data_IF_776418026213
#
_entry.id   IF_776418026213
#
_cell.length_a   1.000
_cell.length_b   1.000
_cell.length_c   1.000
_cell.angle_alpha   90.00
_cell.angle_beta   90.00
_cell.angle_gamma   90.00
#
_symmetry.space_group_name_H-M   'P 1'
#
loop_
_entity.id
_entity.type
_entity.pdbx_description
1 polymer ?
#
# COMPACT_ATOMS: atom_id res chain seq x y z
N UNK A 1 -34.48 -26.59 83.80
CA UNK A 1 -34.54 -25.86 83.81
C UNK A 1 -33.60 -24.85 83.25
N UNK A 2 -33.61 -24.43 81.85
CA UNK A 2 -33.05 -23.38 81.60
C UNK A 2 -33.74 -22.20 80.57
N UNK A 3 -34.15 -21.05 80.24
CA UNK A 3 -35.03 -20.34 79.22
C UNK A 3 -34.44 -19.72 78.21
N UNK A 4 -34.98 -20.32 77.29
CA UNK A 4 -34.19 -19.62 75.90
C UNK A 4 -35.30 -18.06 75.70
N UNK A 5 -33.90 -17.01 75.54
CA UNK A 5 -34.35 -15.54 75.83
C UNK A 5 -34.09 -15.43 74.21
N UNK A 6 -35.13 -15.21 73.17
CA UNK A 6 -35.18 -14.60 72.23
C UNK A 6 -35.49 -13.50 72.02
N UNK A 7 -33.83 -12.91 71.46
CA UNK A 7 -33.65 -10.96 71.59
C UNK A 7 -33.87 -10.94 69.93
N UNK A 8 -35.43 -10.29 70.16
CA UNK A 8 -35.34 -9.78 68.97
C UNK A 8 -34.92 -7.97 68.51
N UNK A 9 -34.25 -8.06 67.15
CA UNK A 9 -33.11 -7.20 66.58
C UNK A 9 -34.38 -5.92 66.58
N UNK A 10 -33.82 -5.30 67.01
CA UNK A 10 -34.55 -3.31 67.03
C UNK A 10 -34.79 -3.54 65.81
N UNK A 11 -36.32 -2.45 65.41
CA UNK A 11 -37.36 -2.74 64.16
C UNK A 11 -36.08 -1.10 63.65
N UNK A 12 -35.55 -0.16 63.80
CA UNK A 12 -34.71 0.35 63.32
C UNK A 12 -33.09 -0.15 62.80
N UNK A 13 -32.60 -1.49 62.57
CA UNK A 13 -31.82 -2.02 62.14
C UNK A 13 -32.69 -2.54 60.63
N UNK A 14 -33.46 -3.11 60.22
CA UNK A 14 -34.69 -3.35 59.47
C UNK A 14 -34.58 -2.48 58.74
N UNK A 15 -34.90 -1.40 58.88
CA UNK A 15 -34.95 0.25 58.24
C UNK A 15 -34.06 0.40 57.53
N UNK A 16 -32.39 0.87 57.98
CA UNK A 16 -31.39 0.96 57.66
C UNK A 16 -30.91 -0.25 56.56
N UNK A 17 -31.28 -1.29 57.11
CA UNK A 17 -30.93 -2.36 55.54
C UNK A 17 -31.64 -2.41 54.36
N UNK A 18 -33.07 -2.08 54.67
CA UNK A 18 -34.27 -1.72 53.20
C UNK A 18 -33.50 -0.52 52.74
N UNK A 19 -33.19 1.14 53.53
CA UNK A 19 -32.53 2.01 52.70
C UNK A 19 -31.18 1.61 52.22
N UNK A 20 -30.44 0.57 52.34
CA UNK A 20 -28.85 0.10 51.55
C UNK A 20 -29.01 -0.50 50.41
N UNK A 21 -30.31 -1.01 49.73
CA UNK A 21 -31.14 -1.95 49.45
C UNK A 21 -31.50 -1.42 48.11
N UNK A 22 -31.89 -0.03 48.14
CA UNK A 22 -32.24 1.44 47.34
C UNK A 22 -31.14 1.73 46.28
N UNK A 23 -29.80 2.09 46.92
CA UNK A 23 -29.22 3.13 45.88
C UNK A 23 -28.50 1.93 45.05
N UNK A 24 -28.65 0.89 44.77
CA UNK A 24 -28.17 0.07 44.19
C UNK A 24 -28.30 -0.31 42.66
N UNK A 25 -29.16 0.72 42.51
CA UNK A 25 -30.03 0.81 40.76
C UNK A 25 -29.62 1.45 40.28
N UNK A 26 -28.17 1.95 40.10
CA UNK A 26 -27.55 2.45 38.96
C UNK A 26 -27.40 1.80 37.57
N UNK A 27 -27.97 2.44 36.63
CA UNK A 27 -28.17 1.50 35.50
C UNK A 27 -26.76 1.34 35.00
N UNK A 28 -25.91 0.19 34.73
CA UNK A 28 -24.71 -0.08 34.64
C UNK A 28 -24.46 1.11 33.14
N UNK A 29 -23.43 1.85 33.67
CA UNK A 29 -22.78 2.38 32.23
C UNK A 29 -22.88 1.72 31.24
N UNK A 30 -23.26 2.40 30.18
CA UNK A 30 -23.52 1.80 28.61
C UNK A 30 -21.60 1.09 28.61
N UNK A 31 -21.32 -0.72 28.51
CA UNK A 31 -20.63 -1.05 28.30
C UNK A 31 -19.96 -0.39 27.05
N UNK A 32 -19.21 0.24 27.03
CA UNK A 32 -18.20 1.10 26.05
C UNK A 32 -17.60 0.08 24.79
N UNK A 33 -18.16 -0.18 23.80
CA UNK A 33 -17.71 -1.41 22.64
C UNK A 33 -16.20 -0.96 22.14
N UNK A 34 -15.68 -1.84 22.08
CA UNK A 34 -13.78 -1.13 22.16
C UNK A 34 -13.60 -2.01 20.87
N UNK A 35 -12.91 -1.22 19.84
CA UNK A 35 -12.28 -1.17 18.61
C UNK A 35 -10.84 -0.95 18.47
N UNK A 36 -10.10 -1.80 18.19
CA UNK A 36 -8.37 -2.04 18.14
C UNK A 36 -8.07 -1.73 16.55
N UNK A 37 -7.43 -0.84 16.71
CA UNK A 37 -6.80 -0.53 15.06
C UNK A 37 -5.01 -0.59 14.96
N UNK A 38 -4.55 -1.39 14.43
CA UNK A 38 -2.95 -1.35 13.68
C UNK A 38 -3.24 -0.38 12.23
N UNK A 39 -2.21 0.05 12.51
CA UNK A 39 -1.92 1.29 11.49
C UNK A 39 -0.49 1.19 11.48
N UNK A 40 -0.14 1.56 10.66
CA UNK A 40 1.70 1.83 9.51
C UNK A 40 1.81 3.35 9.79
N UNK A 41 3.08 3.60 9.79
CA UNK A 41 3.95 4.54 9.52
C UNK A 41 3.02 6.40 10.13
N UNK A 42 3.38 7.06 9.59
CA UNK A 42 2.73 8.39 9.91
C UNK A 42 1.01 8.25 9.78
N UNK A 43 0.13 7.05 9.11
CA UNK A 43 -1.05 7.51 8.75
C UNK A 43 -1.62 6.74 10.24
N UNK A 44 -0.82 6.28 11.12
CA UNK A 44 -1.56 5.44 12.76
C UNK A 44 -1.54 6.99 13.43
N UNK A 45 -1.02 7.65 13.20
CA UNK A 45 -0.96 8.94 14.12
C UNK A 45 -2.05 9.48 13.15
N UNK A 46 -2.53 10.07 11.95
CA UNK A 46 -3.08 10.62 11.63
C UNK A 46 -4.67 10.35 11.95
N UNK A 47 -4.87 8.74 11.73
CA UNK A 47 -6.35 8.25 12.05
C UNK A 47 -6.96 9.10 13.71
N UNK A 48 -5.68 8.86 14.81
CA UNK A 48 -5.93 9.46 15.99
C UNK A 48 -6.30 11.33 16.09
N UNK A 49 -6.57 12.03 14.78
CA UNK A 49 -6.41 12.98 14.93
C UNK A 49 -8.28 13.08 14.34
N UNK A 50 -8.63 12.23 13.88
CA UNK A 50 -9.53 11.66 12.68
C UNK A 50 -10.82 11.37 13.23
N UNK A 51 -10.68 10.79 14.56
CA UNK A 51 -11.07 10.10 15.21
C UNK A 51 -12.64 10.74 16.37
N UNK A 52 -11.77 12.21 16.80
CA UNK A 52 -13.07 13.31 17.49
C UNK A 52 -14.65 13.64 16.47
N UNK A 53 -13.95 13.39 15.37
CA UNK A 53 -15.53 13.12 14.59
C UNK A 53 -16.01 11.62 14.82
N UNK A 54 -15.76 10.89 14.29
CA UNK A 54 -16.43 9.59 14.26
C UNK A 54 -16.73 9.02 15.64
N UNK A 55 -15.85 10.09 17.01
CA UNK A 55 -16.34 9.92 18.57
C UNK A 55 -17.65 10.55 18.78
N UNK A 56 -17.91 11.39 17.80
CA UNK A 56 -18.98 12.48 17.95
C UNK A 56 -20.12 11.74 17.32
N UNK A 57 -19.78 10.47 16.21
CA UNK A 57 -20.74 9.82 15.92
C UNK A 57 -21.46 8.44 16.13
N UNK A 58 -19.95 7.83 17.23
CA UNK A 58 -20.23 6.88 17.55
C UNK A 58 -20.01 6.95 19.04
N UNK A 59 -20.39 7.50 19.99
CA UNK A 59 -20.06 7.88 21.47
C UNK A 59 -19.64 6.40 22.20
N UNK A 60 -20.75 5.68 21.79
CA UNK A 60 -20.51 4.61 22.87
C UNK A 60 -19.24 3.29 22.54
N UNK A 61 -18.45 3.71 21.26
CA UNK A 61 -17.29 3.12 20.78
C UNK A 61 -16.00 3.74 20.82
N UNK A 62 -15.27 3.24 22.18
CA UNK A 62 -14.00 3.20 22.10
C UNK A 62 -12.92 2.77 20.91
N UNK A 63 -12.34 3.77 20.33
CA UNK A 63 -11.19 3.62 19.43
C UNK A 63 -9.83 3.42 19.73
N UNK A 64 -9.13 2.31 19.89
CA UNK A 64 -7.87 2.27 20.30
C UNK A 64 -7.00 2.26 19.25
N UNK A 65 -5.48 2.66 18.89
CA UNK A 65 -4.03 2.73 17.83
C UNK A 65 -3.46 2.69 18.58
N UNK A 66 -3.32 1.16 17.93
CA UNK A 66 -1.67 0.69 17.90
C UNK A 66 -0.92 1.53 16.53
N UNK A 67 0.38 2.19 16.23
CA UNK A 67 0.90 2.31 14.82
C UNK A 67 2.25 1.00 15.14
N UNK A 68 2.56 0.81 13.70
CA UNK A 68 3.58 0.20 13.94
C UNK A 68 4.84 0.84 12.78
N UNK A 69 5.91 0.72 12.75
CA UNK A 69 6.89 0.71 11.32
C UNK A 69 6.66 -0.27 10.40
N UNK A 70 6.54 0.33 9.40
CA UNK A 70 6.21 -0.44 8.27
C UNK A 70 7.26 -1.80 7.92
N UNK A 71 8.73 -1.66 8.14
CA UNK A 71 9.53 -2.92 8.20
C UNK A 71 9.11 -3.62 9.25
N UNK A 72 8.31 -3.72 10.11
CA UNK A 72 8.58 -4.95 11.11
C UNK A 72 6.57 -5.40 11.06
N UNK A 73 5.74 -4.43 10.39
CA UNK A 73 4.05 -4.59 10.40
C UNK A 73 4.03 -6.13 10.08
N UNK A 74 4.77 -6.82 8.63
CA UNK A 74 3.89 -7.95 7.66
C UNK A 74 4.24 -8.84 9.21
N UNK A 75 5.63 -9.08 9.78
CA UNK A 75 6.26 -9.95 10.48
C UNK A 75 5.44 -10.09 11.77
N UNK A 76 4.88 -8.92 12.07
CA UNK A 76 4.43 -8.85 13.63
C UNK A 76 2.75 -9.41 13.27
N UNK A 77 1.94 -8.84 12.02
CA UNK A 77 0.95 -9.70 11.48
C UNK A 77 0.48 -11.20 11.99
N UNK A 78 1.71 -11.62 11.15
CA UNK A 78 1.60 -13.01 11.18
C UNK A 78 1.91 -13.60 12.23
N UNK A 79 2.96 -13.09 13.41
CA UNK A 79 2.99 -13.37 14.54
C UNK A 79 1.70 -13.65 15.53
N UNK A 80 1.26 -11.88 15.51
CA UNK A 80 -0.41 -11.73 16.37
C UNK A 80 -1.26 -13.21 16.05
N UNK A 81 -1.29 -13.06 14.84
CA UNK A 81 -2.35 -14.31 14.07
C UNK A 81 -1.75 -15.63 14.64
N UNK A 82 -1.04 -15.88 14.74
CA UNK A 82 -0.16 -17.78 15.01
C UNK A 82 -0.59 -17.08 17.10
N UNK A 83 -0.65 -16.36 17.51
CA UNK A 83 -0.55 -15.99 18.85
C UNK A 83 -2.47 -15.62 19.09
N UNK A 84 -3.11 -15.94 18.01
CA UNK A 84 -4.36 -15.06 18.03
C UNK A 84 -4.42 -13.74 18.41
N UNK A 85 -3.69 -12.78 18.76
CA UNK A 85 -3.84 -11.51 19.33
C UNK A 85 -3.53 -10.22 18.30
N UNK A 86 -4.96 -10.53 17.20
CA UNK A 86 -4.92 -9.56 16.05
C UNK A 86 -5.94 -8.73 16.65
N UNK A 87 -5.87 -7.67 16.11
CA UNK A 87 -6.51 -6.22 15.96
C UNK A 87 -8.27 -6.52 15.04
N UNK A 88 -9.13 -5.77 15.94
CA UNK A 88 -10.37 -5.48 15.10
C UNK A 88 -10.51 -5.08 13.47
N UNK A 89 -9.69 -3.83 13.15
CA UNK A 89 -9.42 -3.24 12.03
C UNK A 89 -7.91 -3.04 11.75
N UNK A 90 -7.01 -3.73 10.70
CA UNK A 90 -5.66 -3.29 10.40
C UNK A 90 -5.83 -2.50 9.01
N UNK A 91 -4.88 -1.66 8.97
CA UNK A 91 -4.22 -1.29 7.54
C UNK A 91 -3.72 -1.95 7.39
N UNK A 92 -3.83 -2.74 5.87
CA UNK A 92 -2.98 -3.81 5.80
C UNK A 92 -2.52 -3.19 4.04
N UNK A 93 -0.83 -3.47 3.82
CA UNK A 93 -0.54 -3.74 2.42
C UNK A 93 -1.24 -4.44 1.50
N UNK A 94 -1.93 -4.01 0.17
CA UNK A 94 -2.77 -4.45 -0.47
C UNK A 94 -1.85 -5.90 -0.95
N UNK A 95 -0.94 -6.16 -1.34
CA UNK A 95 -0.13 -7.46 -2.00
C UNK A 95 -0.03 -8.36 -0.56
N UNK A 96 -0.49 -7.79 0.96
CA UNK A 96 0.01 -9.19 1.42
C UNK A 96 -1.62 -9.40 1.54
N UNK A 97 -2.64 -9.07 1.42
CA UNK A 97 -4.00 -9.39 1.55
C UNK A 97 -4.20 -11.28 0.78
N UNK A 98 -3.53 -11.18 -0.48
CA UNK A 98 -3.49 -12.93 -0.54
C UNK A 98 -2.93 -13.70 0.77
N UNK A 99 -1.86 -13.56 1.26
CA UNK A 99 -1.46 -14.39 2.38
C UNK A 99 -2.33 -14.49 3.49
N UNK A 100 -2.85 -13.09 4.02
CA UNK A 100 -3.74 -13.45 5.29
C UNK A 100 -5.05 -14.48 4.65
N UNK A 101 -5.63 -13.71 3.51
CA UNK A 101 -6.95 -14.51 2.98
C UNK A 101 -6.46 -16.30 2.92
N UNK A 102 -5.25 -16.89 2.61
CA UNK A 102 -4.98 -17.59 2.27
C UNK A 102 -4.53 -18.46 3.94
N UNK A 103 -4.16 -18.03 5.24
CA UNK A 103 -3.86 -18.01 6.32
C UNK A 103 -5.67 -18.02 7.20
N UNK A 104 -6.64 -17.50 5.94
CA UNK A 104 -8.18 -17.59 6.44
C UNK A 104 -8.15 -16.51 8.03
N UNK A 105 -7.36 -15.55 7.99
CA UNK A 105 -7.05 -14.42 8.67
C UNK A 105 -8.30 -13.27 8.70
N UNK A 106 -8.54 -12.83 7.50
CA UNK A 106 -9.52 -12.06 7.52
C UNK A 106 -10.82 -12.24 7.12
N UNK A 107 -11.74 -11.71 7.28
CA UNK A 107 -13.24 -11.32 7.82
C UNK A 107 -13.57 -10.83 6.21
N UNK A 108 -14.65 -12.17 5.42
CA UNK A 108 -15.19 -11.65 4.18
C UNK A 108 -16.02 -10.64 4.05
N UNK A 109 -16.24 -9.04 2.85
CA UNK A 109 -16.52 -7.86 3.27
C UNK A 109 -18.19 -7.65 2.61
N UNK A 110 -18.30 -9.10 1.64
CA UNK A 110 -19.38 -8.83 0.38
C UNK A 110 -20.64 -8.14 1.47
N UNK A 111 -20.91 -8.91 2.41
CA UNK A 111 -22.38 -8.37 3.13
C UNK A 111 -21.97 -7.49 3.88
N UNK A 112 -21.51 -7.08 4.15
CA UNK A 112 -21.50 -5.49 4.91
C UNK A 112 -21.33 -4.45 3.80
N UNK A 113 -20.58 -4.97 2.56
CA UNK A 113 -20.59 -3.98 1.20
C UNK A 113 -22.19 -3.81 0.82
N UNK A 114 -22.49 -4.67 0.72
CA UNK A 114 -24.00 -4.61 0.01
C UNK A 114 -25.05 -4.13 1.22
N UNK A 115 -24.80 -3.68 2.06
CA UNK A 115 -25.33 -3.04 2.84
C UNK A 115 -25.02 -1.77 3.55
N UNK A 116 -24.08 -1.37 2.85
CA UNK A 116 -23.38 -0.24 2.92
C UNK A 116 -23.80 0.97 1.87
N UNK A 117 -24.18 2.37 1.99
CA UNK A 117 -24.17 3.52 1.58
C UNK A 117 -23.40 4.24 1.22
N UNK A 118 -22.18 3.74 2.25
CA UNK A 118 -20.91 4.79 2.32
C UNK A 118 -19.69 4.48 1.33
N UNK A 119 -19.67 3.35 1.32
CA UNK A 119 -18.54 2.61 0.59
C UNK A 119 -19.34 1.74 -0.90
N UNK A 120 -18.94 2.40 -2.12
CA UNK A 120 -19.54 1.86 -3.50
C UNK A 120 -18.19 1.51 -4.19
N UNK A 121 -18.49 0.51 -4.62
CA UNK A 121 -17.23 -0.13 -5.27
C UNK A 121 -16.82 0.53 -6.90
N UNK A 122 -18.03 0.95 -7.47
CA UNK A 122 -17.55 1.79 -8.62
C UNK A 122 -17.47 3.25 -8.14
N UNK A 123 -17.17 3.61 -7.24
CA UNK A 123 -16.37 4.80 -6.70
C UNK A 123 -15.27 4.65 -6.49
N UNK A 124 -14.41 4.18 -6.39
CA UNK A 124 -13.12 3.28 -6.68
C UNK A 124 -12.22 3.35 -7.81
N UNK A 125 -10.73 3.64 -8.11
CA UNK A 125 -10.80 3.09 -9.68
C UNK A 125 -10.47 1.64 -9.59
N UNK A 126 -10.65 0.86 -10.90
CA UNK A 126 -11.30 -0.47 -10.50
C UNK A 126 -9.80 -1.49 -10.53
N UNK A 127 -8.65 -0.72 -10.50
CA UNK A 127 -7.46 -2.10 -10.41
C UNK A 127 -7.41 -1.56 -9.00
N UNK A 128 -7.68 -0.61 -8.38
CA UNK A 128 -7.05 -0.60 -7.12
C UNK A 128 -7.85 -1.24 -6.01
N UNK A 129 -9.22 -1.23 -6.87
CA UNK A 129 -10.72 -2.01 -6.24
C UNK A 129 -10.42 -3.73 -5.87
N UNK A 130 -9.69 -3.90 -7.27
CA UNK A 130 -8.92 -5.23 -7.41
C UNK A 130 -8.36 -6.03 -6.83
N UNK A 131 -7.83 -4.87 -6.46
CA UNK A 131 -6.40 -6.07 -5.33
C UNK A 131 -7.14 -6.68 -4.34
N UNK A 132 -7.93 -6.24 -3.58
CA UNK A 132 -9.15 -6.66 -2.78
C UNK A 132 -9.74 -7.54 -2.91
N UNK A 133 -10.10 -7.93 -4.00
CA UNK A 133 -10.73 -9.12 -4.33
C UNK A 133 -10.28 -10.57 -4.60
N UNK A 134 -9.67 -11.73 -3.70
CA UNK A 134 -9.36 -12.68 -4.03
C UNK A 134 -10.41 -14.27 -4.22
N UNK A 135 -10.09 -14.68 -5.35
CA UNK A 135 -11.11 -15.84 -5.28
C UNK A 135 -12.50 -15.37 -5.50
N UNK A 136 -12.53 -13.86 -5.87
CA UNK A 136 -14.05 -13.70 -5.96
C UNK A 136 -15.03 -12.48 -5.32
N UNK A 137 -14.27 -12.82 -3.85
CA UNK A 137 -14.62 -12.65 -2.58
C UNK A 137 -14.14 -11.25 -2.39
N UNK A 138 -14.62 -10.39 -1.50
CA UNK A 138 -13.94 -8.66 -1.47
C UNK A 138 -13.18 -8.94 0.25
N UNK A 139 -11.78 -8.65 0.94
CA UNK A 139 -11.59 -8.95 1.62
C UNK A 139 -10.90 -7.48 2.49
N UNK A 140 -10.90 -6.51 1.66
CA UNK A 140 -10.26 -4.98 2.34
C UNK A 140 -11.47 -3.88 1.12
N UNK A 141 -11.23 -2.90 2.05
CA UNK A 141 -11.66 -1.81 1.47
C UNK A 141 -10.21 -1.04 1.02
N UNK A 142 -9.81 -0.32 -0.23
CA UNK A 142 -8.56 0.56 -0.19
C UNK A 142 -9.16 1.55 -0.07
N UNK A 143 -7.74 1.98 1.23
CA UNK A 143 -7.76 3.46 1.68
C UNK A 143 -7.04 4.89 1.28
N UNK A 144 -5.77 4.28 0.89
CA UNK A 144 -5.06 5.16 -0.04
C UNK A 144 -4.55 4.33 -0.60
N UNK A 145 -3.81 4.66 -2.23
CA UNK A 145 -2.51 4.27 -3.06
C UNK A 145 -1.38 4.77 -3.39
N UNK A 146 -1.11 3.82 -3.57
CA UNK A 146 0.58 4.07 -3.62
C UNK A 146 0.94 3.63 -5.44
N UNK A 147 0.48 4.04 -6.20
CA UNK A 147 1.47 3.82 -7.63
C UNK A 147 2.76 4.24 -7.84
N UNK A 148 3.45 4.28 -8.52
CA UNK A 148 4.90 4.70 -9.00
C UNK A 148 4.54 5.16 -10.48
N UNK A 149 5.23 6.16 -10.28
CA UNK A 149 5.15 6.84 -12.06
C UNK A 149 6.88 7.65 -11.87
N UNK A 150 7.32 8.56 -12.84
CA UNK A 150 7.94 9.35 -13.06
C UNK A 150 7.95 11.05 -12.17
N UNK A 151 8.80 11.51 -11.26
CA UNK A 151 9.34 12.55 -10.63
C UNK A 151 10.16 12.96 -11.63
N UNK A 152 10.36 14.27 -12.38
CA UNK A 152 11.59 14.79 -12.96
C UNK A 152 11.95 15.90 -13.01
N UNK A 153 13.07 16.58 -13.93
CA UNK A 153 13.67 17.48 -13.88
C UNK A 153 12.97 18.33 -15.08
N UNK A 154 11.92 19.05 -15.04
CA UNK A 154 11.36 19.21 -16.52
C UNK A 154 12.48 20.64 -17.19
N UNK A 155 13.36 21.34 -16.17
CA UNK A 155 14.16 22.39 -16.76
C UNK A 155 15.70 21.04 -17.60
N UNK A 156 16.21 20.38 -16.76
CA UNK A 156 17.17 19.65 -17.45
C UNK A 156 16.48 19.22 -18.77
N UNK A 157 15.39 18.74 -18.55
CA UNK A 157 14.47 17.73 -19.81
C UNK A 157 14.34 18.89 -20.75
N UNK A 158 14.14 20.20 -20.63
CA UNK A 158 14.03 20.86 -21.84
C UNK A 158 15.44 21.76 -22.20
N UNK A 159 16.29 21.72 -21.40
CA UNK A 159 17.81 21.96 -21.59
C UNK A 159 18.61 20.76 -22.43
N UNK A 160 18.25 19.44 -22.43
CA UNK A 160 18.74 18.56 -23.21
C UNK A 160 17.89 18.53 -24.71
N UNK A 161 17.05 19.37 -24.83
CA UNK A 161 16.20 19.70 -25.58
C UNK A 161 14.71 18.96 -25.94
N UNK A 162 14.05 18.89 -24.84
CA UNK A 162 12.77 17.63 -25.07
C UNK A 162 11.73 19.04 -24.06
N UNK A 163 10.44 18.51 -24.83
CA UNK A 163 9.59 19.89 -24.11
C UNK A 163 8.54 19.15 -23.16
N UNK A 164 8.17 17.58 -23.77
CA UNK A 164 7.91 16.52 -23.08
C UNK A 164 8.82 15.86 -22.40
N UNK A 165 7.61 15.13 -21.10
CA UNK A 165 8.32 13.68 -20.52
C UNK A 165 8.13 12.44 -21.46
N UNK A 166 8.55 11.48 -21.54
CA UNK A 166 8.35 10.20 -21.73
C UNK A 166 7.49 9.76 -22.03
N UNK A 167 6.92 9.20 -23.30
CA UNK A 167 5.70 8.19 -23.21
C UNK A 167 5.90 6.65 -23.80
N UNK A 168 7.52 6.34 -24.71
CA UNK A 168 7.60 5.26 -25.08
C UNK A 168 8.65 5.02 -24.03
N UNK A 169 9.53 3.81 -23.77
CA UNK A 169 10.56 3.74 -23.60
C UNK A 169 11.95 3.68 -24.45
N UNK A 170 11.35 3.70 -25.63
CA UNK A 170 12.21 4.59 -26.57
C UNK A 170 12.60 6.05 -26.22
N UNK A 171 11.56 6.43 -26.16
CA UNK A 171 11.15 8.37 -25.98
C UNK A 171 12.52 8.45 -24.69
N UNK A 172 12.12 7.47 -23.60
CA UNK A 172 13.15 7.32 -22.79
C UNK A 172 13.97 7.61 -22.63
N UNK A 173 14.51 6.09 -23.31
CA UNK A 173 16.28 6.20 -23.62
C UNK A 173 16.48 7.06 -24.00
N UNK A 174 16.12 7.60 -25.31
CA UNK A 174 16.15 8.83 -25.78
C UNK A 174 16.61 10.17 -24.92
N UNK A 175 16.41 10.22 -24.19
CA UNK A 175 15.81 11.66 -23.18
C UNK A 175 17.09 10.95 -22.05
N UNK A 176 17.07 9.84 -21.57
CA UNK A 176 18.13 9.50 -20.63
C UNK A 176 19.24 9.78 -21.76
N UNK A 177 19.82 9.34 -22.54
CA UNK A 177 21.28 9.37 -23.63
C UNK A 177 21.64 11.15 -22.82
N UNK A 178 19.96 12.08 -23.62
CA UNK A 178 20.70 12.92 -24.09
C UNK A 178 21.10 14.04 -22.65
N UNK A 179 20.55 13.22 -21.62
CA UNK A 179 20.45 13.77 -20.30
C UNK A 179 22.00 13.79 -20.02
N UNK A 180 22.16 12.38 -20.07
CA UNK A 180 23.74 11.71 -19.63
C UNK A 180 24.85 12.76 -20.38
N UNK A 181 24.09 13.29 -21.62
CA UNK A 181 25.57 13.56 -22.31
C UNK A 181 25.45 15.45 -22.22
N UNK A 182 24.36 15.71 -21.67
CA UNK A 182 24.13 17.04 -21.08
C UNK A 182 24.97 16.94 -19.52
N UNK A 183 24.78 16.09 -18.45
CA UNK A 183 25.04 16.35 -17.33
C UNK A 183 26.60 15.83 -16.73
N UNK A 184 26.95 15.02 -17.75
CA UNK A 184 28.77 14.54 -17.71
C UNK A 184 28.51 13.15 -17.09
N UNK A 185 29.56 12.98 -16.68
CA UNK A 185 29.98 11.42 -15.84
C UNK A 185 29.29 11.24 -14.48
N UNK A 186 29.46 12.31 -13.77
CA UNK A 186 28.82 12.48 -11.99
C UNK A 186 27.91 12.38 -12.07
N UNK A 187 26.98 12.33 -13.37
CA UNK A 187 25.14 12.51 -12.74
C UNK A 187 24.97 11.77 -14.07
N UNK A 188 23.85 11.62 -13.62
CA UNK A 188 22.71 10.44 -14.22
C UNK A 188 21.05 11.08 -14.55
N UNK A 189 20.91 9.80 -15.76
CA UNK A 189 19.44 10.12 -16.21
C UNK A 189 18.05 10.00 -15.42
N UNK A 190 18.20 8.68 -14.52
CA UNK A 190 17.07 8.15 -13.68
C UNK A 190 18.01 8.02 -12.30
N UNK A 191 17.37 7.68 -11.35
CA UNK A 191 17.85 7.02 -10.26
C UNK A 191 16.80 5.36 -9.97
N UNK A 192 17.52 4.17 -10.01
CA UNK A 192 17.03 2.99 -10.04
C UNK A 192 17.12 2.63 -8.82
N UNK A 193 16.98 2.38 -7.22
CA UNK A 193 17.83 2.25 -6.21
C UNK A 193 17.81 0.01 -6.51
N UNK A 194 18.87 -0.34 -6.31
CA UNK A 194 18.77 -1.68 -6.61
C UNK A 194 18.08 -2.93 -5.23
N UNK A 195 17.98 -2.10 -4.25
CA UNK A 195 17.38 -3.05 -3.28
C UNK A 195 15.68 -2.33 -3.34
N UNK A 196 15.40 -2.06 -4.71
CA UNK A 196 13.92 -1.57 -4.57
C UNK A 196 13.17 -2.68 -5.72
N UNK A 197 12.41 -3.37 -6.03
CA UNK A 197 12.36 -3.96 -6.46
C UNK A 197 11.17 -3.60 -7.20
N UNK A 198 10.37 -2.25 -6.78
CA UNK A 198 9.24 -1.89 -7.98
C UNK A 198 9.74 -1.41 -9.16
N UNK A 199 10.91 -0.84 -10.00
CA UNK A 199 11.52 -0.73 -10.91
C UNK A 199 11.09 -1.41 -11.94
N UNK A 200 12.24 -2.52 -11.67
CA UNK A 200 11.76 -3.61 -12.69
C UNK A 200 10.62 -4.58 -12.81
N UNK A 201 9.56 -4.01 -11.48
CA UNK A 201 8.62 -4.71 -11.66
C UNK A 201 7.54 -3.88 -12.53
N UNK A 202 7.27 -2.77 -12.05
CA UNK A 202 6.77 -1.39 -13.24
C UNK A 202 7.09 -2.26 -14.74
N UNK A 203 8.18 -1.92 -15.22
CA UNK A 203 8.77 -2.48 -15.99
C UNK A 203 8.16 -3.90 -16.79
N UNK A 204 8.07 -4.48 -15.63
CA UNK A 204 7.63 -6.38 -16.09
C UNK A 204 6.09 -6.41 -16.56
N UNK A 205 5.36 -5.84 -15.47
CA UNK A 205 3.52 -5.80 -15.67
C UNK A 205 3.17 -5.34 -17.15
N UNK A 206 4.25 -3.94 -17.35
CA UNK A 206 4.06 -3.48 -18.70
C UNK A 206 3.80 -4.66 -19.62
N UNK A 207 4.04 -5.72 -20.08
CA UNK A 207 4.42 -6.79 -20.80
C UNK A 207 3.08 -7.05 -21.17
N UNK A 208 2.69 -7.65 -21.98
CA UNK A 208 1.14 -8.43 -22.53
C UNK A 208 1.13 -9.41 -21.58
N UNK A 209 1.78 -11.02 -21.23
CA UNK A 209 2.41 -12.15 -20.65
C UNK A 209 2.45 -11.69 -19.21
N UNK A 210 1.67 -12.66 -18.56
CA UNK A 210 1.73 -12.23 -16.89
C UNK A 210 2.77 -13.06 -16.67
N UNK A 211 3.20 -12.48 -14.79
CA UNK A 211 4.38 -12.97 -14.48
C UNK A 211 4.12 -14.38 -13.75
N UNK A 212 3.28 -15.12 -13.47
CA UNK A 212 2.80 -16.29 -13.73
C UNK A 212 1.69 -16.61 -14.03
N UNK A 213 1.99 -17.95 -14.55
CA UNK A 213 0.77 -18.55 -15.70
C UNK A 213 0.01 -19.96 -15.03
N UNK A 214 -0.34 -20.28 -15.23
CA UNK A 214 -1.67 -21.33 -15.27
C UNK A 214 -2.52 -21.06 -13.71
N UNK A 215 -2.63 -19.94 -13.38
CA UNK A 215 -3.37 -18.90 -12.58
C UNK A 215 -2.46 -19.26 -11.16
N UNK A 216 -1.52 -18.74 -11.53
CA UNK A 216 -0.63 -18.14 -10.30
C UNK A 216 0.19 -20.17 -9.68
N UNK A 217 0.12 -20.90 -11.18
CA UNK A 217 0.88 -22.00 -10.01
C UNK A 217 2.81 -22.38 -10.58
N UNK A 218 2.97 -21.09 -11.92
CA UNK A 218 4.40 -21.32 -11.96
C UNK A 218 4.72 -20.33 -12.41
N UNK A 219 6.12 -19.93 -12.27
CA UNK A 219 6.59 -18.79 -12.95
C UNK A 219 6.34 -18.45 -14.29
N UNK A 220 6.33 -17.48 -14.75
CA UNK A 220 6.48 -16.98 -16.32
C UNK A 220 7.73 -15.63 -16.98
N UNK A 221 8.73 -16.08 -16.30
CA UNK A 221 9.81 -15.10 -16.04
C UNK A 221 10.75 -15.51 -17.32
N UNK A 222 10.61 -16.64 -17.90
CA UNK A 222 11.67 -16.65 -19.39
C UNK A 222 10.22 -16.15 -20.49
N UNK A 223 9.41 -15.49 -20.41
CA UNK A 223 8.74 -14.91 -21.41
C UNK A 223 9.69 -13.98 -22.04
N UNK A 224 8.94 -13.73 -23.28
CA UNK A 224 9.87 -12.38 -24.49
C UNK A 224 9.39 -11.42 -23.67
N UNK A 225 8.10 -11.01 -22.59
CA UNK A 225 8.37 -9.45 -22.31
C UNK A 225 9.23 -9.33 -20.66
N UNK A 226 9.16 -10.71 -20.37
CA UNK A 226 10.24 -10.39 -19.08
C UNK A 226 11.60 -10.11 -19.53
N UNK A 227 11.71 -10.83 -20.30
CA UNK A 227 13.38 -10.70 -21.14
C UNK A 227 13.26 -9.31 -21.89
N UNK A 228 11.99 -8.73 -22.30
CA UNK A 228 12.43 -7.41 -22.57
C UNK A 228 12.71 -6.28 -21.85
N UNK A 229 11.61 -6.71 -20.52
CA UNK A 229 11.58 -5.99 -19.73
C UNK A 229 12.97 -5.82 -18.46
N UNK A 230 13.75 -7.20 -18.22
CA UNK A 230 14.99 -7.63 -17.48
C UNK A 230 16.14 -6.57 -18.70
N UNK A 231 15.65 -6.43 -19.56
CA UNK A 231 17.16 -6.55 -20.90
C UNK A 231 17.25 -4.48 -20.82
N UNK A 232 15.91 -4.00 -20.83
CA UNK A 232 16.03 -2.45 -20.71
C UNK A 232 16.25 -2.07 -19.25
N UNK A 233 15.99 -2.75 -18.42
CA UNK A 233 16.51 -1.87 -16.73
C UNK A 233 17.80 -2.54 -16.83
N UNK A 234 18.76 -3.47 -17.65
CA UNK A 234 20.11 -3.91 -17.33
C UNK A 234 20.70 -2.75 -18.43
N UNK A 235 19.87 -2.40 -19.16
CA UNK A 235 20.55 -1.33 -20.26
C UNK A 235 20.67 -0.06 -19.65
N UNK A 236 19.46 0.14 -19.04
CA UNK A 236 19.88 1.56 -18.30
C UNK A 236 21.34 1.40 -17.38
N UNK A 237 21.53 0.82 -16.68
CA UNK A 237 22.82 0.30 -15.95
C UNK A 237 24.12 0.52 -16.85
N UNK A 238 24.01 -0.12 -17.91
CA UNK A 238 25.07 -0.72 -18.92
C UNK A 238 25.52 0.95 -19.78
N UNK A 239 24.60 1.56 -19.53
CA UNK A 239 24.62 2.99 -20.27
C UNK A 239 24.96 3.73 -19.32
N UNK A 240 25.21 3.19 -17.75
CA UNK A 240 25.47 4.53 -17.26
C UNK A 240 24.56 5.36 -16.92
N UNK A 241 23.15 5.29 -17.66
CA UNK A 241 21.90 6.16 -17.43
C UNK A 241 21.65 5.91 -15.95
N UNK A 242 21.77 5.14 -14.56
CA UNK A 242 21.67 4.96 -13.80
C UNK A 242 22.83 5.13 -12.99
N UNK A 243 22.91 5.32 -11.38
CA UNK A 243 24.29 4.70 -10.82
C UNK A 243 23.49 3.26 -10.21
N UNK A 244 24.22 2.16 -10.10
CA UNK A 244 24.52 1.07 -9.26
C UNK A 244 24.37 1.24 -8.19
N UNK A 245 23.34 1.97 -7.39
CA UNK A 245 23.73 2.21 -6.06
C UNK A 245 22.12 1.24 -4.76
N UNK A 246 22.09 0.96 -3.72
CA UNK A 246 21.23 1.19 -2.97
C UNK A 246 20.98 2.57 -2.24
N UNK A 247 19.35 2.58 -1.88
CA UNK A 247 18.67 3.73 -0.96
C UNK A 247 18.95 4.03 -0.37
N UNK A 248 20.14 3.65 0.52
CA UNK A 248 20.45 3.75 1.40
C UNK A 248 22.03 4.07 1.12
N UNK A 249 22.47 4.68 0.04
CA UNK A 249 23.24 4.91 -0.33
C UNK A 249 23.42 6.58 -0.60
N UNK A 250 22.25 6.48 -1.34
CA UNK A 250 21.37 8.12 -0.95
C UNK A 250 21.18 9.10 0.13
N UNK A 251 21.98 9.55 0.43
CA UNK A 251 21.41 10.62 1.74
C UNK A 251 19.73 11.39 1.86
N UNK A 252 20.07 11.52 0.61
CA UNK A 252 18.82 12.56 0.42
C UNK A 252 18.03 12.71 -0.97
N UNK A 253 17.33 11.78 -1.24
CA UNK A 253 16.77 11.61 -2.71
C UNK A 253 16.00 12.99 -3.05
N UNK A 254 15.82 13.79 -2.51
CA UNK A 254 15.02 14.94 -2.72
C UNK A 254 16.09 16.22 -3.07
N UNK A 255 16.92 16.38 -1.91
CA UNK A 255 18.13 17.28 -2.47
C UNK A 255 19.04 16.64 -3.43
N UNK A 256 19.03 15.59 -3.81
CA UNK A 256 19.80 14.82 -5.30
C UNK A 256 19.13 15.73 -6.14
N UNK A 257 18.03 15.41 -6.54
CA UNK A 257 17.02 15.73 -7.43
C UNK A 257 17.02 16.95 -7.71
N UNK A 258 16.87 18.26 -6.40
CA UNK A 258 17.33 19.65 -6.73
C UNK A 258 18.07 19.96 -7.18
N UNK A 259 19.77 19.04 -7.11
CA UNK A 259 20.91 19.39 -7.15
C UNK A 259 21.49 18.70 -8.89
N UNK A 260 20.27 17.95 -9.15
CA UNK A 260 20.26 17.66 -10.70
C UNK A 260 21.66 16.37 -10.86
N UNK A 261 21.51 15.35 -9.58
CA UNK A 261 22.29 14.14 -9.08
C UNK A 261 21.90 13.32 -10.29
N UNK A 262 20.42 13.21 -10.24
CA UNK A 262 19.78 12.84 -11.67
C UNK A 262 18.59 13.82 -11.48
N UNK A 263 17.73 13.02 -13.06
CA UNK A 263 16.86 14.05 -13.46
C UNK A 263 15.57 13.14 -13.67
N UNK A 264 15.92 12.07 -13.30
CA UNK A 264 13.96 10.98 -13.10
C UNK A 264 14.14 10.16 -11.91
N UNK A 265 13.34 10.06 -11.41
CA UNK A 265 12.74 9.02 -10.38
C UNK A 265 11.82 8.56 -10.48
N UNK A 266 11.80 6.98 -10.59
CA UNK A 266 10.23 6.33 -10.25
C UNK A 266 9.88 5.95 -8.80
N UNK A 267 8.74 7.10 -8.71
CA UNK A 267 8.13 6.98 -6.97
C UNK A 267 7.15 6.70 -6.78
N UNK A 268 6.48 6.79 -5.53
CA UNK A 268 4.80 7.13 -5.06
C UNK A 268 4.61 8.98 -4.22
N UNK A 269 3.08 8.99 -4.45
CA UNK A 269 2.61 9.64 -4.16
C UNK A 269 3.20 10.46 -2.89
N UNK A 270 3.39 10.34 -1.72
CA UNK A 270 4.21 10.89 -0.64
C UNK A 270 5.27 11.62 -1.17
N UNK A 271 5.97 11.47 -2.24
CA UNK A 271 6.94 12.09 -2.45
C UNK A 271 6.96 13.86 -3.10
N UNK A 272 5.68 14.12 -3.63
CA UNK A 272 4.68 15.32 -3.81
C UNK A 272 5.10 16.70 -2.23
N UNK A 273 4.54 16.00 -1.42
CA UNK A 273 4.98 16.37 -0.19
C UNK A 273 5.81 16.46 0.32
N UNK A 274 7.07 15.33 0.07
CA UNK A 274 8.58 15.96 0.30
C UNK A 274 8.88 16.81 -0.80
N UNK A 275 9.06 17.06 -1.54
CA UNK A 275 9.62 17.61 -2.86
C UNK A 275 9.49 19.00 -2.39
N UNK A 276 7.49 19.62 -2.10
CA UNK A 276 7.16 20.95 -1.91
C UNK A 276 8.08 21.44 -0.53
N UNK A 277 8.33 20.34 -0.05
CA UNK A 277 8.42 20.97 1.60
C UNK A 277 10.17 21.02 1.49
N UNK A 278 10.88 20.35 1.17
CA UNK A 278 12.49 20.36 1.14
C UNK A 278 13.16 21.43 0.21
N UNK A 279 12.34 21.19 -1.02
CA UNK A 279 13.23 22.14 -2.32
C UNK A 279 12.81 23.73 -1.98
N UNK A 280 13.71 24.48 -2.56
CA UNK A 280 13.80 25.85 -1.90
C UNK A 280 12.52 26.25 -3.07
N UNK A 281 11.76 27.38 -2.94
CA UNK A 281 10.71 27.90 -3.60
C UNK A 281 11.12 28.72 -5.24
N UNK A 282 12.29 29.16 -5.32
CA UNK A 282 12.89 28.66 -6.64
C UNK A 282 13.37 27.53 -7.17
N UNK A 283 12.90 26.61 -6.78
CA UNK A 283 12.95 25.15 -7.34
C UNK A 283 11.94 24.61 -7.54
N UNK A 284 10.91 24.86 -6.97
CA UNK A 284 9.41 24.51 -7.23
C UNK A 284 8.73 24.34 -8.83
N UNK A 285 9.68 25.13 -9.42
CA UNK A 285 9.11 25.05 -10.94
C UNK A 285 9.83 24.03 -11.67
N UNK A 286 11.29 23.69 -10.85
CA UNK A 286 11.99 23.04 -11.73
C UNK A 286 11.91 21.41 -12.13
N UNK A 287 10.78 21.01 -11.18
CA UNK A 287 10.46 19.45 -10.84
C UNK A 287 9.14 19.36 -11.58
N UNK A 288 8.78 18.20 -11.80
CA UNK A 288 7.33 17.78 -12.38
C UNK A 288 6.94 16.48 -12.10
N UNK A 289 5.94 15.71 -12.52
CA UNK A 289 5.79 14.36 -12.51
C UNK A 289 4.85 13.90 -13.88
N UNK A 290 4.74 12.88 -14.20
CA UNK A 290 4.53 11.96 -15.20
C UNK A 290 4.25 10.75 -15.26
N UNK A 291 2.72 10.72 -15.99
CA UNK A 291 2.66 8.92 -16.04
C UNK A 291 4.24 8.12 -16.38
N UNK A 292 4.20 6.86 -16.10
CA UNK A 292 5.29 5.81 -16.46
C UNK A 292 4.93 5.87 -18.17
N UNK A 293 5.74 5.65 -19.03
CA UNK A 293 6.26 5.29 -20.32
C UNK A 293 6.29 3.66 -20.33
N UNK A 294 5.61 3.38 -21.59
CA UNK A 294 5.63 2.17 -21.41
C UNK A 294 6.32 2.01 -23.12
N UNK A 295 6.38 -0.10 -23.22
CA UNK A 295 6.76 -0.31 -24.17
C UNK A 295 6.48 0.39 -25.79
N UNK A 296 5.19 0.72 -25.73
CA UNK A 296 4.73 1.12 -27.41
C UNK A 296 3.82 1.94 -27.11
N UNK A 297 3.85 2.75 -25.79
CA UNK A 297 3.13 4.18 -25.45
C UNK A 297 2.78 4.09 -24.13
N UNK A 298 2.04 4.92 -23.51
CA UNK A 298 1.89 5.41 -21.79
C UNK A 298 1.54 4.08 -21.35
N UNK A 299 2.92 3.73 -20.34
CA UNK A 299 2.87 1.99 -19.70
C UNK A 299 1.77 2.37 -18.27
N UNK A 300 1.61 0.74 -18.37
CA UNK A 300 1.00 0.49 -16.99
C UNK A 300 1.82 0.94 -15.81
N UNK A 301 1.49 0.86 -14.70
CA UNK A 301 2.08 0.70 -12.84
C UNK A 301 1.58 -0.06 -12.42
N UNK A 302 2.27 -0.07 -11.33
CA UNK A 302 1.57 -1.33 -10.15
C UNK A 302 0.13 -0.32 -9.49
N UNK A 303 -1.02 -1.46 -9.23
CA UNK A 303 -2.06 -0.96 -7.95
C UNK A 303 -1.39 -1.35 -6.71
N UNK A 304 -0.81 -0.53 -6.03
CA UNK A 304 0.04 -0.12 -4.61
C UNK A 304 -1.23 0.48 -3.91
N UNK A 305 -0.55 0.34 -2.81
CA UNK A 305 -1.88 1.02 -1.63
C UNK A 305 -1.75 0.07 -0.17
N UNK A 306 -2.65 0.99 0.59
CA UNK A 306 -3.10 0.09 1.15
C UNK A 306 -4.54 0.14 1.89
N UNK A 307 -5.06 -1.30 1.96
CA UNK A 307 -6.46 -1.30 2.78
C UNK A 307 -6.94 -1.36 3.80
N UNK A 308 -7.70 -1.42 4.32
CA UNK A 308 -8.91 -1.29 5.47
C UNK A 308 -9.32 -3.25 5.56
N UNK A 309 -8.85 -3.63 6.41
CA UNK A 309 -9.25 -4.36 6.55
C UNK A 309 -9.58 -5.36 7.90
N UNK A 310 -10.79 -6.33 7.49
CA UNK A 310 -11.08 -6.68 9.23
C UNK A 310 -10.61 -7.89 10.02
N UNK A 311 -10.40 -8.21 10.98
CA UNK A 311 -9.37 -10.05 10.89
C UNK A 311 -10.86 -10.72 11.46
N UNK A 312 -10.73 -12.20 10.89
CA UNK A 312 -12.02 -12.94 11.20
C UNK A 312 -12.31 -13.06 12.74
N UNK A 313 -11.30 -13.27 13.30
CA UNK A 313 -11.46 -13.40 14.84
C UNK A 313 -11.88 -12.07 15.58
N UNK A 314 -12.37 -10.89 15.16
CA UNK A 314 -12.52 -9.58 15.76
C UNK A 314 -13.58 -10.01 16.24
N UNK A 315 -14.20 -9.95 17.68
CA UNK A 315 -15.70 -9.40 18.33
C UNK A 315 -16.41 -8.46 17.98
N UNK A 316 -15.98 -7.23 17.37
CA UNK A 316 -16.57 -6.09 16.96
C UNK A 316 -16.28 -5.78 15.66
N UNK A 317 -16.78 -6.77 14.82
CA UNK A 317 -16.77 -6.46 13.30
C UNK A 317 -17.94 -5.45 12.88
N UNK A 318 -18.72 -5.34 13.53
CA UNK A 318 -19.86 -4.27 13.13
C UNK A 318 -19.14 -3.16 13.87
N UNK A 319 -18.31 -2.97 14.37
CA UNK A 319 -17.85 -1.63 15.11
C UNK A 319 -16.86 -1.23 14.35
N UNK A 320 -16.01 -2.41 14.11
CA UNK A 320 -15.25 -1.93 12.84
C UNK A 320 -15.23 -1.85 11.39
N UNK A 321 -16.59 -2.11 11.19
CA UNK A 321 -17.07 -2.04 9.61
C UNK A 321 -17.59 -0.38 9.63
N UNK A 322 -17.68 0.02 10.87
CA UNK A 322 -18.84 1.84 10.84
C UNK A 322 -17.52 2.45 10.97
N UNK A 323 -16.05 2.20 11.58
CA UNK A 323 -15.27 2.65 11.79
C UNK A 323 -14.43 2.79 10.39
N UNK A 324 -14.58 1.90 9.15
CA UNK A 324 -14.06 1.49 8.15
C UNK A 324 -14.63 2.60 7.24
N UNK A 325 -15.95 2.30 7.40
CA UNK A 325 -16.99 3.32 6.30
C UNK A 325 -16.63 4.81 6.46
N UNK A 326 -16.32 5.37 7.92
CA UNK A 326 -15.96 6.20 8.66
C UNK A 326 -14.46 6.87 7.62
N UNK A 327 -13.81 6.18 7.71
CA UNK A 327 -12.24 6.71 7.22
C UNK A 327 -12.45 6.58 5.87
N UNK A 328 -13.56 5.85 5.01
CA UNK A 328 -13.31 5.80 3.53
C UNK A 328 -14.26 6.75 3.12
N UNK A 329 -15.15 7.50 4.17
CA UNK A 329 -15.66 8.36 3.80
C UNK A 329 -15.21 9.30 2.46
N UNK A 330 -15.52 10.05 1.39
CA UNK A 330 -14.80 11.15 0.69
C UNK A 330 -14.43 12.21 1.63
N UNK A 331 -15.10 13.13 2.57
CA UNK A 331 -14.56 14.00 3.29
C UNK A 331 -13.48 13.46 4.54
N UNK A 332 -13.59 12.09 4.41
CA UNK A 332 -12.43 11.89 5.40
C UNK A 332 -11.58 11.46 4.67
N UNK A 333 -11.30 11.47 3.56
CA UNK A 333 -10.18 11.02 2.58
C UNK A 333 -9.78 12.15 2.08
N UNK A 334 -10.41 12.78 2.06
CA UNK A 334 -9.75 14.64 1.87
C UNK A 334 -9.01 15.26 2.57
N UNK A 335 -9.62 14.52 3.87
CA UNK A 335 -8.27 15.28 4.91
C UNK A 335 -7.58 14.32 5.66
N UNK A 336 -7.48 13.41 5.01
CA UNK A 336 -6.73 12.25 5.24
C UNK A 336 -5.59 13.25 4.42
N UNK A 337 -6.04 12.79 3.24
CA UNK A 337 -5.01 13.40 1.98
C UNK A 337 -3.97 14.69 2.14
N UNK A 338 -5.01 15.52 3.17
CA UNK A 338 -4.34 16.96 3.60
C UNK A 338 -3.20 17.10 4.71
N UNK A 339 -3.67 15.75 5.26
CA UNK A 339 -2.54 15.54 6.72
C UNK A 339 -1.40 14.55 5.88
N UNK A 340 -2.00 13.35 5.34
CA UNK A 340 -0.45 12.68 4.93
C UNK A 340 -0.19 13.14 3.36
N UNK A 341 -0.64 13.28 2.70
CA UNK A 341 -0.24 13.58 1.43
C UNK A 341 -0.55 12.49 0.42
N UNK A 342 -1.03 11.38 1.25
CA UNK A 342 -1.14 10.27 0.31
C UNK A 342 -2.75 10.47 -0.31
N UNK A 343 -2.88 9.89 -1.85
CA UNK A 343 -3.76 9.98 -2.76
C UNK A 343 -5.11 9.24 -2.31
N UNK A 344 -6.61 9.44 -2.67
CA UNK A 344 -7.19 8.84 -2.02
C UNK A 344 -7.67 7.89 -3.47
N UNK A 345 -8.32 6.72 -2.93
CA UNK A 345 -8.33 5.45 -3.90
C UNK A 345 -10.13 5.86 -4.52
N UNK A 346 -10.79 6.95 -4.21
CA UNK A 346 -12.03 7.08 -4.58
C UNK A 346 -11.98 7.90 -5.70
N UNK A 347 -12.96 8.17 -6.86
CA UNK A 347 -13.11 8.95 -8.01
C UNK A 347 -13.34 10.22 -7.51
N UNK A 348 -14.21 10.03 -7.08
CA UNK A 348 -15.35 11.52 -6.01
C UNK A 348 -14.46 12.69 -5.47
N UNK A 349 -13.56 11.70 -4.63
CA UNK A 349 -12.28 12.71 -3.73
C UNK A 349 -11.76 13.46 -4.77
N UNK A 350 -10.92 12.97 -6.07
CA UNK A 350 -10.52 13.94 -6.55
C UNK A 350 -10.91 14.77 -7.26
N UNK A 351 -12.88 15.17 -7.59
CA UNK A 351 -13.16 16.73 -7.30
C UNK A 351 -12.92 17.83 -6.21
N UNK A 352 -11.92 17.09 -5.14
CA UNK A 352 -11.78 18.32 -4.28
C UNK A 352 -11.19 19.38 -4.96
N UNK A 353 -11.20 20.79 -4.71
CA UNK A 353 -10.32 21.54 -5.40
C UNK A 353 -8.50 21.40 -4.98
N UNK A 354 -8.56 20.83 -3.87
CA UNK A 354 -6.78 20.53 -3.45
C UNK A 354 -6.28 19.66 -4.14
N UNK A 355 -7.03 18.84 -4.80
CA UNK A 355 -6.74 17.41 -5.00
C UNK A 355 -7.00 17.98 -7.05
N UNK A 356 -8.08 18.70 -6.95
CA UNK A 356 -7.94 18.76 -8.92
C UNK A 356 -7.04 20.25 -8.87
N UNK A 357 -6.82 20.79 -7.85
CA UNK A 357 -5.57 22.25 -8.64
C UNK A 357 -4.11 21.78 -8.32
N UNK A 358 -3.83 20.09 -7.91
CA UNK A 358 -2.55 20.03 -7.80
C UNK A 358 -1.81 19.35 -8.70
N UNK A 359 -0.81 20.44 -9.37
CA UNK A 359 -0.52 20.13 -10.68
C UNK A 359 0.93 18.77 -11.09
N UNK A 360 1.10 18.44 -9.15
CA UNK A 360 1.77 16.78 -9.23
C UNK A 360 0.99 16.05 -9.11
N UNK A 361 -0.20 16.13 -8.83
CA UNK A 361 -1.22 14.80 -8.17
C UNK A 361 -1.34 14.53 -9.92
N UNK A 362 -1.65 15.27 -10.65
CA UNK A 362 -2.63 15.29 -12.09
C UNK A 362 -2.05 13.86 -12.99
N UNK A 363 -0.68 14.00 -12.96
CA UNK A 363 -0.50 12.68 -13.17
C UNK A 363 -0.82 10.99 -12.79
N UNK A 364 -0.61 11.43 -11.79
CA UNK A 364 -1.14 10.04 -10.55
C UNK A 364 -2.34 9.93 -11.17
N UNK A 365 -3.78 10.80 -10.88
CA UNK A 365 -4.87 11.08 -11.56
C UNK A 365 -4.98 9.74 -12.80
N UNK A 366 -4.32 10.25 -13.46
CA UNK A 366 -3.91 9.43 -15.32
C UNK A 366 -3.12 8.12 -15.01
N UNK A 367 -2.42 7.83 -14.31
CA UNK A 367 -1.69 6.69 -14.13
C UNK A 367 -2.97 5.71 -13.55
N UNK A 368 -3.43 6.51 -12.81
CA UNK A 368 -4.80 5.93 -11.74
C UNK A 368 -5.59 4.88 -12.98
N UNK A 369 -5.71 5.07 -13.98
CA UNK A 369 -6.78 4.61 -15.43
C UNK A 369 -5.82 3.07 -15.84
N UNK A 370 -4.62 3.33 -15.72
CA UNK A 370 -3.59 2.34 -15.98
C UNK A 370 -2.97 1.13 -15.14
N UNK A 371 -3.25 1.41 -14.00
CA UNK A 371 -2.41 0.26 -13.22
C UNK A 371 -3.48 -0.94 -12.97
N UNK A 372 -2.47 -1.96 -12.60
CA UNK A 372 -2.67 -3.25 -13.05
C UNK A 372 -1.96 -3.67 -11.19
N UNK A 373 -2.90 -4.72 -10.96
CA UNK A 373 -2.90 -5.53 -9.54
C UNK A 373 -1.62 -6.25 -10.00
N UNK A 374 -0.96 -6.23 -8.73
CA UNK A 374 0.54 -7.56 -8.69
C UNK A 374 -0.51 -9.11 -8.69
N UNK A 375 0.28 -10.33 -8.91
CA UNK A 375 0.03 -11.54 -9.00
C UNK A 375 -0.41 -11.82 -7.16
N UNK A 376 -1.69 -12.25 -7.18
CA UNK A 376 -2.51 -12.25 -6.37
C UNK A 376 -2.49 -13.51 -5.61
N UNK A 377 -0.75 -14.13 -5.10
CA UNK A 377 -0.78 -15.07 -4.32
C UNK A 377 0.08 -15.17 -3.47
N UNK A 378 -0.27 -15.96 -2.01
CA UNK A 378 0.52 -15.68 -1.11
C UNK A 378 1.66 -15.66 -0.95
N UNK A 379 2.41 -16.07 -1.75
CA UNK A 379 3.86 -16.42 -2.06
C UNK A 379 4.50 -14.97 -2.57
N UNK A 380 3.61 -13.93 -3.19
CA UNK A 380 4.02 -13.00 -3.74
C UNK A 380 5.00 -11.85 -3.42
N UNK A 381 5.02 -12.13 -1.40
CA UNK A 381 6.36 -10.93 -1.03
C UNK A 381 7.95 -11.90 -1.19
N UNK A 382 7.57 -12.97 -1.26
CA UNK A 382 8.96 -13.78 -1.37
C UNK A 382 9.79 -13.84 -2.83
N UNK A 383 8.49 -13.71 -3.85
CA UNK A 383 8.72 -13.68 -5.51
C UNK A 383 9.43 -12.53 -5.67
N UNK A 384 8.72 -11.39 -5.39
CA UNK A 384 9.49 -10.17 -5.50
C UNK A 384 11.06 -9.46 -4.59
N UNK A 385 11.02 -10.17 -3.70
CA UNK A 385 12.56 -10.47 -2.79
C UNK A 385 13.28 -11.65 -4.11
N UNK A 386 13.33 -12.32 -4.17
CA UNK A 386 13.79 -13.15 -5.28
C UNK A 386 14.42 -12.33 -6.25
N UNK A 387 13.30 -11.98 -6.69
CA UNK A 387 13.34 -10.92 -8.51
C UNK A 387 14.14 -9.89 -8.41
N UNK A 388 14.14 -9.31 -6.71
CA UNK A 388 15.39 -7.51 -6.70
C UNK A 388 16.37 -8.51 -6.50
N UNK A 389 16.80 -9.54 -6.28
CA UNK A 389 18.39 -10.22 -5.88
C UNK A 389 18.64 -11.05 -7.25
N UNK A 390 17.91 -11.07 -8.18
CA UNK A 390 18.46 -11.47 -9.73
C UNK A 390 18.55 -10.28 -10.09
N UNK A 391 17.75 -9.52 -10.35
CA UNK A 391 18.20 -8.29 -10.68
C UNK A 391 19.28 -7.40 -10.53
N UNK A 392 19.47 -7.28 -9.14
CA UNK A 392 21.26 -7.27 -9.08
C UNK A 392 21.82 -7.91 -9.21
N UNK A 393 22.16 -9.46 -9.33
CA UNK A 393 22.89 -9.79 -10.22
C UNK A 393 23.38 -9.64 -11.81
N UNK A 394 21.84 -9.33 -12.22
CA UNK A 394 22.20 -9.16 -13.65
C UNK A 394 22.77 -7.78 -13.97
N UNK A 395 22.39 -6.66 -13.07
CA UNK A 395 22.89 -5.42 -13.22
C UNK A 395 24.80 -5.60 -13.25
N UNK A 396 24.61 -5.83 -11.54
CA UNK A 396 26.43 -6.23 -11.56
C UNK A 396 27.04 -7.17 -12.66
N UNK A 397 26.60 -7.78 -13.47
CA UNK A 397 27.01 -8.61 -14.74
C UNK A 397 27.51 -9.94 -13.89
N UNK A 398 27.12 -10.66 -13.45
CA UNK A 398 27.27 -11.94 -12.62
C UNK A 398 26.13 -13.09 -12.86
N UNK A 399 25.29 -12.28 -13.80
CA UNK A 399 24.63 -13.20 -14.59
C UNK A 399 24.05 -12.32 -15.91
N UNK A 400 23.69 -13.34 -16.86
CA UNK A 400 23.39 -12.77 -18.24
C UNK A 400 21.53 -12.16 -18.07
N UNK A 401 20.45 -12.12 -18.42
CA UNK A 401 19.35 -11.69 -18.59
C UNK A 401 18.71 -12.75 -18.69
N UNK A 402 19.55 -13.76 -19.61
CA UNK A 402 18.51 -14.91 -19.96
C UNK A 402 19.13 -16.34 -18.91
N UNK A 403 19.95 -15.99 -18.24
CA UNK A 403 20.34 -16.69 -17.01
C UNK A 403 19.49 -16.76 -15.19
N UNK A 404 19.84 -15.05 -15.49
CA UNK A 404 18.71 -14.67 -14.40
C UNK A 404 17.29 -14.68 -14.29
N UNK A 405 16.44 -14.78 -15.54
CA UNK A 405 15.34 -15.09 -15.61
C UNK A 405 15.17 -16.07 -15.90
N UNK A 406 15.66 -17.08 -16.01
CA UNK A 406 15.86 -18.89 -15.61
C UNK A 406 15.92 -19.17 -14.55
N UNK A 407 17.08 -18.57 -13.73
CA UNK A 407 17.17 -18.79 -12.10
C UNK A 407 15.65 -18.38 -11.68
N UNK A 408 15.29 -17.43 -11.76
CA UNK A 408 14.23 -16.81 -11.39
C UNK A 408 13.14 -17.92 -11.58
N UNK A 409 12.93 -18.17 -12.45
CA UNK A 409 11.61 -18.67 -13.40
C UNK A 409 12.16 -20.52 -12.03
N UNK A 410 13.30 -20.83 -12.21
CA UNK A 410 13.30 -21.87 -11.35
C UNK A 410 12.81 -21.93 -9.70
N UNK A 411 13.30 -20.64 -9.30
CA UNK A 411 13.24 -20.43 -7.99
C UNK A 411 11.99 -19.82 -7.25
N UNK A 412 11.10 -19.34 -8.36
CA UNK A 412 9.33 -19.64 -8.25
C UNK A 412 9.09 -20.66 -8.29
N UNK A 413 9.42 -21.72 -9.38
CA UNK A 413 8.13 -22.51 -9.57
C UNK A 413 8.63 -23.56 -8.23
N UNK A 414 9.61 -23.46 -7.55
CA UNK A 414 10.30 -24.15 -5.79
C UNK A 414 9.31 -23.07 -5.13
N UNK A 415 8.94 -22.35 -5.20
CA UNK A 415 8.54 -21.50 -4.02
C UNK A 415 6.81 -22.21 -4.27
N UNK A 416 5.89 -21.86 -5.58
CA UNK A 416 5.03 -22.58 -5.76
C UNK A 416 4.64 -23.65 -5.54
N UNK A 417 5.59 -24.76 -5.42
CA UNK A 417 5.58 -26.21 -5.10
C UNK A 417 4.34 -26.70 -4.33
N UNK A 418 4.18 -25.86 -3.01
CA UNK A 418 3.65 -26.47 -2.01
C UNK A 418 2.02 -26.13 -2.51
N UNK A 419 1.73 -24.70 -3.12
CA UNK A 419 0.49 -24.07 -3.68
C UNK A 419 -0.02 -24.79 -4.58
N UNK A 420 0.82 -25.69 -5.72
CA UNK A 420 0.41 -26.76 -6.71
C UNK A 420 -0.05 -27.62 -5.90
N UNK A 421 0.70 -28.43 -5.60
CA UNK A 421 0.31 -29.31 -4.34
C UNK A 421 -1.14 -29.34 -3.48
N UNK A 422 -1.61 -28.25 -2.85
CA UNK A 422 -2.92 -27.91 -2.44
C UNK A 422 -4.41 -28.00 -3.37
N UNK A 423 -3.64 -27.38 -4.45
CA UNK A 423 -4.14 -26.89 -6.02
C UNK A 423 -4.95 -28.55 -6.27
N UNK A 424 -4.20 -29.37 -6.62
CA UNK A 424 -4.50 -30.40 -7.10
C UNK A 424 -5.10 -31.18 -6.11
N UNK A 425 -5.33 -31.30 -4.97
CA UNK A 425 -6.72 -31.44 -4.24
C UNK A 425 -7.38 -30.88 -3.66
N UNK A 426 -8.00 -29.15 -4.46
CA UNK A 426 -8.69 -29.17 -3.89
C UNK A 426 -8.71 -28.24 -2.86
N UNK A 427 -7.68 -27.64 -2.59
CA UNK A 427 -7.70 -27.22 -1.42
C UNK A 427 -7.29 -25.56 -1.68
N UNK A 428 -8.16 -24.65 -1.68
CA UNK A 428 -7.60 -22.89 -2.17
C UNK A 428 -6.43 -22.64 -1.06
N UNK A 429 -5.51 -22.44 -1.53
CA UNK A 429 -4.22 -21.78 -0.82
C UNK A 429 -4.90 -20.88 0.08
#
# INVERSE_FOLDING_TARGET
MTAGGSRRLPRWLTVLLALMCAVGCGSPAPQQRRVTVWAMGREGAVIAQLLPEFTKLHPDIEVRIQQLPWTAAHQKLLTAFAGEATPDLCQLGNTWIPEFVALKALEPLDQSLARSTAVQASDYFPGIWDTNIIGGTLYGVPWYIDTRLLFYRRDLLAQAGFAEPPRTWEEWSRMLAAIKALVGPERYGVLLPLNEFDTLLVLAIQQPEPLLRADGRYGNFRSAGFHRALGFYREIFQRQWAPPVDSTQISNVWNELGRGYFSFYISGPWNIGEFTRRLPPEQQHTWMTAPMPGPDGPGASIAGGASLVIFRRSRHKAEAWLLLEFLSSPQIQKRFYQLTGDLPPRRSTWRAPELAGNLYARAFREQLERVKPQPKVPEWERIVSDMRLMAERVVHGDLSVEEGAADLDRDVDAVLQKRRWLLARGVTP
#
